data_IF_488619484704
#
_entry.id   IF_488619484704
#
_cell.length_a   1.000
_cell.length_b   1.000
_cell.length_c   1.000
_cell.angle_alpha   90.00
_cell.angle_beta   90.00
_cell.angle_gamma   90.00
#
_symmetry.space_group_name_H-M   'P 1'
#
loop_
_entity.id
_entity.type
_entity.pdbx_description
1 polymer ?
#
# COMPACT_ATOMS: atom_id res chain seq x y z
N UNK A 1 -24.48 63.17 52.66
CA UNK A 1 -23.29 63.47 51.61
C UNK A 1 -23.77 61.56 51.13
N UNK A 2 -24.12 61.25 50.25
CA UNK A 2 -24.12 59.67 49.63
C UNK A 2 -22.59 59.43 48.66
N UNK A 3 -21.62 58.83 48.97
CA UNK A 3 -20.97 58.40 47.97
C UNK A 3 -21.05 57.05 47.60
N UNK A 4 -21.27 57.14 45.99
CA UNK A 4 -21.05 56.15 44.88
C UNK A 4 -20.30 55.02 45.16
N UNK A 5 -19.74 54.36 44.94
CA UNK A 5 -18.73 53.47 44.97
C UNK A 5 -19.24 52.56 43.39
N UNK A 6 -18.56 53.43 42.29
CA UNK A 6 -18.77 52.81 40.84
C UNK A 6 -17.59 51.25 40.59
N UNK A 7 -18.42 50.21 40.64
CA UNK A 7 -17.49 48.96 40.25
C UNK A 7 -18.03 48.93 39.08
N UNK A 8 -16.54 48.94 38.83
CA UNK A 8 -16.07 48.52 37.26
C UNK A 8 -15.73 46.86 37.19
N UNK A 9 -16.70 46.34 36.12
CA UNK A 9 -16.44 44.78 36.40
C UNK A 9 -14.76 44.87 35.34
N UNK A 10 -13.89 43.99 36.25
CA UNK A 10 -12.88 43.74 35.22
C UNK A 10 -13.05 42.49 34.73
N UNK A 11 -13.22 42.38 33.45
CA UNK A 11 -13.37 41.48 32.26
C UNK A 11 -11.98 40.68 31.75
N UNK A 12 -11.74 39.63 32.41
CA UNK A 12 -10.62 38.94 32.35
C UNK A 12 -11.04 38.10 30.95
N UNK A 13 -10.29 38.92 29.64
CA UNK A 13 -10.16 38.06 28.27
C UNK A 13 -9.54 36.72 28.43
N UNK A 14 -9.65 35.67 28.97
CA UNK A 14 -8.96 34.60 28.49
C UNK A 14 -8.40 34.37 27.24
N UNK A 15 -7.04 34.91 26.83
CA UNK A 15 -6.26 34.74 26.00
C UNK A 15 -6.10 33.49 25.25
N UNK A 16 -6.61 32.29 24.75
CA UNK A 16 -6.60 30.97 24.57
C UNK A 16 -5.70 30.86 23.71
N UNK A 17 -3.94 30.72 23.84
CA UNK A 17 -2.89 30.49 22.89
C UNK A 17 -3.67 30.13 21.61
N UNK A 18 -3.82 30.21 20.15
CA UNK A 18 -4.50 29.82 19.21
C UNK A 18 -3.19 28.82 18.88
N UNK A 19 -3.03 27.20 19.05
CA UNK A 19 -1.72 26.63 18.37
C UNK A 19 -2.25 26.58 17.07
N UNK A 20 -1.49 27.64 15.78
CA UNK A 20 -0.94 27.25 15.20
C UNK A 20 -0.67 26.18 14.60
N UNK A 21 -1.02 25.00 14.16
CA UNK A 21 -0.64 23.67 13.43
C UNK A 21 -0.34 23.89 12.36
N UNK A 22 0.87 24.53 12.61
CA UNK A 22 1.61 24.30 11.03
C UNK A 22 2.02 22.94 10.32
N UNK A 23 0.94 23.01 9.76
CA UNK A 23 0.82 21.95 8.37
C UNK A 23 2.24 21.98 7.61
N UNK A 24 3.41 21.39 7.79
CA UNK A 24 4.71 21.02 7.04
C UNK A 24 4.03 19.76 6.02
N UNK A 25 3.78 20.44 4.28
CA UNK A 25 3.78 19.81 3.58
C UNK A 25 4.68 19.30 2.85
N UNK A 26 4.91 17.60 3.32
CA UNK A 26 6.35 16.95 2.51
C UNK A 26 6.18 17.24 1.15
N UNK A 27 7.23 16.99 0.45
CA UNK A 27 7.51 16.75 -0.82
C UNK A 27 8.17 15.80 -1.11
N UNK A 28 9.26 15.36 0.07
CA UNK A 28 10.25 14.30 -0.32
C UNK A 28 10.28 13.03 0.69
N UNK A 29 10.92 12.52 1.05
CA UNK A 29 10.64 11.16 1.81
C UNK A 29 10.81 10.11 1.95
N UNK A 30 10.83 9.03 2.93
CA UNK A 30 10.83 7.69 2.94
C UNK A 30 9.71 7.35 3.94
N UNK A 31 8.62 6.25 3.66
CA UNK A 31 7.96 5.87 4.11
C UNK A 31 7.66 4.48 4.80
N UNK A 32 8.00 3.68 5.63
CA UNK A 32 8.09 2.06 5.77
C UNK A 32 6.23 2.06 6.15
N UNK A 33 6.23 1.01 5.40
CA UNK A 33 5.16 0.17 5.26
C UNK A 33 5.01 -1.41 5.75
N UNK A 34 4.06 -1.88 6.52
CA UNK A 34 3.77 -2.80 7.10
C UNK A 34 2.65 -3.26 5.89
N UNK A 35 3.44 -4.69 5.32
CA UNK A 35 2.17 -5.35 4.17
C UNK A 35 1.74 -6.69 5.22
N UNK A 36 0.27 -6.75 5.61
CA UNK A 36 0.10 -8.12 6.15
C UNK A 36 -0.94 -8.85 5.53
N UNK A 37 -0.37 -9.86 5.37
CA UNK A 37 -1.51 -10.94 4.78
C UNK A 37 -1.95 -12.02 5.44
N UNK A 38 -3.49 -12.17 5.71
CA UNK A 38 -4.46 -13.50 6.36
C UNK A 38 -3.95 -14.80 5.67
N UNK A 39 -3.13 -15.64 5.80
CA UNK A 39 -2.49 -17.12 5.08
C UNK A 39 -4.06 -17.62 5.35
N UNK A 40 -4.40 -17.69 6.38
CA UNK A 40 -5.72 -18.45 6.62
C UNK A 40 -6.55 -18.27 5.78
N UNK A 41 -7.00 -17.03 5.48
CA UNK A 41 -8.52 -16.80 4.85
C UNK A 41 -8.31 -17.02 3.38
N UNK A 42 -6.81 -16.59 2.99
CA UNK A 42 -6.54 -16.86 1.66
C UNK A 42 -6.71 -18.33 0.99
N UNK A 43 -5.85 -18.94 1.95
CA UNK A 43 -6.15 -20.70 1.37
C UNK A 43 -7.61 -21.37 1.71
N UNK A 44 -7.92 -20.56 2.91
CA UNK A 44 -9.99 -21.04 3.13
C UNK A 44 -10.42 -20.49 1.68
N UNK A 45 -10.15 -19.37 1.10
CA UNK A 45 -11.00 -19.13 -0.31
C UNK A 45 -10.96 -20.08 -1.60
N UNK A 46 -9.67 -20.94 -1.65
CA UNK A 46 -9.13 -21.63 -2.55
C UNK A 46 -9.38 -23.06 -2.42
N UNK A 47 -8.90 -23.46 -1.10
CA UNK A 47 -8.81 -25.18 -0.78
C UNK A 47 -10.00 -25.62 -0.08
N UNK A 48 -10.51 -26.83 -0.84
CA UNK A 48 -11.60 -27.51 -0.51
C UNK A 48 -11.35 -27.97 1.30
N UNK A 49 -12.46 -27.91 1.76
CA UNK A 49 -12.67 -28.18 3.89
C UNK A 49 -12.11 -29.59 4.02
N UNK A 50 -12.66 -31.05 2.77
CA UNK A 50 -12.24 -31.77 3.07
C UNK A 50 -10.55 -32.02 2.51
N UNK A 51 -9.86 -31.43 2.22
CA UNK A 51 -8.62 -31.59 1.53
C UNK A 51 -7.57 -31.96 2.58
N UNK A 52 -6.75 -33.10 3.09
CA UNK A 52 -5.78 -33.40 3.47
C UNK A 52 -5.02 -32.40 3.56
N UNK A 53 -4.25 -31.63 2.56
CA UNK A 53 -3.75 -30.41 2.41
C UNK A 53 -3.92 -28.94 3.27
N UNK A 54 -4.95 -28.84 3.18
CA UNK A 54 -5.58 -28.10 4.15
C UNK A 54 -5.48 -28.18 5.27
N UNK A 55 -6.07 -29.37 5.79
CA UNK A 55 -5.41 -29.61 7.58
C UNK A 55 -4.02 -30.22 7.89
N UNK A 56 -3.46 -30.21 7.27
CA UNK A 56 -2.03 -30.05 7.19
C UNK A 56 -1.48 -28.27 7.26
N UNK A 57 -1.83 -27.69 6.48
CA UNK A 57 -1.37 -26.26 6.16
C UNK A 57 -1.85 -25.17 7.31
N UNK A 58 -3.73 -26.00 8.02
CA UNK A 58 -3.90 -25.25 9.51
C UNK A 58 -3.00 -25.47 10.43
N UNK A 59 -2.82 -27.00 10.25
CA UNK A 59 -2.13 -27.37 11.92
C UNK A 59 -0.54 -26.69 11.95
N UNK A 60 0.07 -26.09 10.79
CA UNK A 60 1.30 -25.30 10.55
C UNK A 60 0.84 -24.19 10.74
N UNK A 61 -0.26 -23.15 10.28
CA UNK A 61 -0.81 -22.05 10.79
C UNK A 61 -1.28 -21.92 12.22
N UNK A 62 -1.33 -22.79 13.21
CA UNK A 62 -1.96 -22.76 13.91
C UNK A 62 -0.73 -21.57 15.12
N UNK A 63 -1.91 -20.42 15.43
CA UNK A 63 -0.92 -19.64 16.63
C UNK A 63 -0.35 -18.43 15.12
N UNK A 64 -0.45 -18.56 14.33
CA UNK A 64 0.23 -17.38 13.23
C UNK A 64 -0.99 -17.15 11.94
N UNK A 65 -2.03 -16.77 11.82
CA UNK A 65 -2.84 -16.45 10.90
C UNK A 65 -1.83 -15.65 10.13
N UNK A 66 -1.04 -14.73 9.67
CA UNK A 66 -0.64 -13.30 9.53
C UNK A 66 0.92 -13.79 9.00
N UNK A 67 1.39 -13.30 7.75
CA UNK A 67 2.06 -12.76 7.36
C UNK A 67 2.30 -11.27 7.42
N UNK A 68 3.76 -10.97 7.87
CA UNK A 68 3.90 -9.39 8.01
C UNK A 68 5.42 -9.15 7.01
N UNK A 69 5.23 -8.37 6.23
CA UNK A 69 6.39 -8.21 5.28
C UNK A 69 6.40 -6.53 5.15
N UNK A 70 8.09 -6.00 5.34
CA UNK A 70 8.29 -4.54 5.76
C UNK A 70 8.42 -4.15 4.19
N UNK A 71 7.74 -2.99 3.83
CA UNK A 71 8.28 -1.78 2.85
C UNK A 71 8.81 -0.86 2.70
N UNK A 72 9.51 -0.15 2.20
CA UNK A 72 10.43 1.60 2.21
C UNK A 72 9.70 1.63 0.47
N UNK A 73 8.81 3.28 0.91
CA UNK A 73 8.53 3.46 -0.33
C UNK A 73 9.50 4.85 -0.11
N UNK A 74 10.37 5.25 -1.08
CA UNK A 74 11.26 6.48 -1.37
C UNK A 74 10.28 7.29 -2.37
N UNK A 75 10.26 8.63 -2.06
CA UNK A 75 9.18 9.26 -2.77
C UNK A 75 9.55 11.08 -2.94
N UNK A 76 10.22 11.22 -4.04
CA UNK A 76 9.87 12.56 -4.82
C UNK A 76 8.81 13.60 -4.72
N UNK A 77 8.89 14.77 -5.08
CA UNK A 77 7.93 15.38 -5.95
C UNK A 77 7.11 14.71 -6.78
N UNK A 78 7.45 14.08 -8.09
CA UNK A 78 7.22 13.63 -8.91
C UNK A 78 7.40 12.05 -8.91
N UNK A 79 8.27 11.40 -8.70
CA UNK A 79 8.77 10.06 -8.18
C UNK A 79 8.38 9.55 -7.14
N UNK A 80 8.19 8.03 -7.12
CA UNK A 80 8.57 6.89 -5.94
C UNK A 80 9.05 5.92 -6.58
N UNK A 81 9.71 4.79 -5.14
CA UNK A 81 10.30 3.96 -5.82
C UNK A 81 9.66 3.30 -4.40
N UNK A 82 8.90 1.87 -4.41
CA UNK A 82 8.72 1.54 -3.59
C UNK A 82 8.72 -0.26 -3.95
N UNK A 83 9.94 -0.61 -2.55
CA UNK A 83 10.86 -1.64 -2.49
C UNK A 83 10.66 -2.37 -0.82
N UNK A 84 11.31 -3.90 -0.98
CA UNK A 84 11.07 -4.27 0.06
C UNK A 84 12.17 -3.99 1.35
N UNK A 85 11.57 -3.66 2.50
CA UNK A 85 12.40 -3.09 3.22
C UNK A 85 13.19 -3.85 4.34
N UNK A 86 12.89 -3.67 5.72
CA UNK A 86 13.65 -4.66 6.47
C UNK A 86 12.61 -5.71 6.77
N UNK A 87 13.42 -6.88 7.34
CA UNK A 87 12.84 -8.18 7.52
C UNK A 87 11.95 -8.56 7.99
N UNK A 88 10.78 -9.11 7.51
CA UNK A 88 9.26 -9.43 8.11
C UNK A 88 9.28 -10.40 9.28
N UNK A 89 8.04 -11.02 9.46
CA UNK A 89 8.09 -12.40 10.09
C UNK A 89 8.07 -13.68 9.13
N UNK A 90 8.54 -14.31 9.96
CA UNK A 90 8.60 -15.82 9.46
C UNK A 90 7.36 -16.16 9.27
N UNK A 91 7.24 -16.84 8.16
CA UNK A 91 6.00 -17.74 7.92
C UNK A 91 6.42 -19.31 8.24
N UNK A 92 6.07 -20.02 8.61
CA UNK A 92 6.02 -21.31 9.07
C UNK A 92 5.49 -22.01 7.32
N UNK A 93 4.74 -21.40 6.36
CA UNK A 93 4.30 -22.13 5.14
C UNK A 93 5.02 -21.40 4.15
N UNK A 94 6.38 -20.72 4.27
CA UNK A 94 6.55 -20.26 3.30
C UNK A 94 7.21 -21.02 1.99
N UNK A 95 7.55 -22.40 2.09
CA UNK A 95 8.05 -23.14 1.80
C UNK A 95 7.31 -23.41 0.66
N UNK A 96 6.01 -24.18 1.07
CA UNK A 96 4.47 -24.81 0.39
C UNK A 96 3.64 -23.48 -0.72
N UNK A 97 3.97 -22.40 -0.31
CA UNK A 97 3.54 -21.51 -1.11
C UNK A 97 3.85 -20.22 -0.89
N UNK A 98 4.48 -19.74 -2.00
CA UNK A 98 5.28 -18.21 -2.11
C UNK A 98 4.02 -17.83 -3.25
N UNK A 99 3.26 -16.62 -2.71
CA UNK A 99 2.56 -15.81 -3.36
C UNK A 99 3.11 -14.98 -4.09
N UNK A 100 2.65 -14.84 -5.90
CA UNK A 100 3.52 -13.78 -6.77
C UNK A 100 3.75 -12.66 -6.17
N UNK A 101 4.83 -11.55 -6.72
CA UNK A 101 4.77 -10.64 -6.61
C UNK A 101 5.19 -10.08 -5.10
N UNK A 102 5.92 -11.33 -4.27
CA UNK A 102 5.67 -10.72 -2.58
C UNK A 102 7.07 -9.54 -2.16
N UNK A 103 7.90 -9.32 -3.64
CA UNK A 103 8.62 -8.81 -3.58
C UNK A 103 8.99 -8.00 -4.38
N UNK A 104 8.60 -7.20 -5.04
CA UNK A 104 7.94 -5.98 -6.01
C UNK A 104 8.93 -4.85 -5.64
N UNK A 105 9.17 -4.43 -7.24
CA UNK A 105 10.07 -3.25 -6.78
C UNK A 105 9.42 -2.61 -7.98
N UNK A 106 8.59 -1.45 -7.36
CA UNK A 106 7.83 -0.50 -7.99
C UNK A 106 8.13 0.60 -8.29
N UNK A 107 8.58 1.14 -9.24
CA UNK A 107 8.89 2.90 -9.83
C UNK A 107 7.92 3.45 -10.56
N UNK A 108 7.18 4.50 -9.96
CA UNK A 108 6.29 5.62 -10.65
C UNK A 108 7.15 6.74 -11.05
N UNK A 109 6.63 7.37 -11.89
CA UNK A 109 6.73 8.79 -12.30
C UNK A 109 5.87 9.29 -12.69
N UNK A 110 4.89 10.12 -11.62
CA UNK A 110 3.91 10.38 -11.89
C UNK A 110 3.70 11.79 -12.51
N UNK A 111 4.45 12.31 -13.02
CA UNK A 111 4.87 13.61 -14.08
C UNK A 111 5.09 13.09 -15.84
N UNK A 112 5.40 12.12 -16.06
CA UNK A 112 5.22 11.16 -17.21
C UNK A 112 4.35 9.98 -17.58
N UNK A 113 3.65 9.55 -16.45
CA UNK A 113 2.66 8.19 -16.24
C UNK A 113 3.13 7.26 -16.46
N UNK A 114 4.44 7.08 -15.99
CA UNK A 114 5.02 5.99 -16.04
C UNK A 114 5.28 5.06 -15.13
N UNK A 115 5.10 3.43 -15.54
CA UNK A 115 5.25 2.59 -14.39
C UNK A 115 6.14 1.66 -14.49
N UNK A 116 7.13 1.34 -14.07
CA UNK A 116 8.17 0.17 -14.21
C UNK A 116 8.26 -0.80 -12.61
N UNK A 117 7.90 -2.01 -13.04
CA UNK A 117 7.70 -3.06 -12.02
C UNK A 117 8.55 -4.06 -12.59
N UNK A 118 9.62 -4.03 -10.93
CA UNK A 118 10.31 -5.36 -11.52
C UNK A 118 9.40 -6.91 -10.29
N UNK A 119 9.13 -7.68 -11.27
CA UNK A 119 8.37 -8.98 -10.27
C UNK A 119 9.05 -10.21 -10.53
N UNK A 120 8.78 -11.32 -9.44
CA UNK A 120 9.14 -12.55 -9.46
C UNK A 120 7.84 -13.41 -9.81
N UNK A 121 7.99 -13.93 -10.49
CA UNK A 121 7.10 -15.25 -11.10
C UNK A 121 7.44 -16.77 -11.37
N UNK A 122 6.88 -17.54 -11.15
CA UNK A 122 8.22 -18.92 -11.83
C UNK A 122 9.59 -19.17 -12.14
N UNK A 123 10.19 -18.79 -10.64
CA UNK A 123 11.73 -18.57 -10.58
C UNK A 123 12.24 -17.56 -11.54
N UNK A 124 11.34 -16.60 -12.31
CA UNK A 124 11.78 -15.85 -13.61
C UNK A 124 11.44 -14.15 -13.19
N UNK A 125 12.36 -13.79 -13.60
CA UNK A 125 12.07 -11.97 -13.48
C UNK A 125 11.77 -11.09 -14.00
N UNK A 126 10.28 -10.40 -14.14
CA UNK A 126 9.82 -9.34 -14.82
C UNK A 126 9.96 -8.04 -14.83
N UNK A 127 10.15 -7.28 -15.95
CA UNK A 127 10.56 -6.23 -16.30
C UNK A 127 9.31 -5.23 -16.77
N UNK A 128 8.25 -5.19 -16.08
CA UNK A 128 7.02 -4.81 -16.59
C UNK A 128 6.64 -3.06 -16.62
N UNK A 129 6.95 -2.50 -17.78
CA UNK A 129 7.05 -1.09 -18.21
C UNK A 129 5.39 -1.35 -18.70
N UNK A 130 4.77 0.52 -18.13
CA UNK A 130 3.21 0.61 -18.93
C UNK A 130 2.92 1.62 -18.20
N UNK A 131 1.86 2.06 -18.92
CA UNK A 131 1.30 3.57 -18.10
C UNK A 131 1.23 3.30 -16.85
N UNK A 132 0.60 4.32 -16.01
CA UNK A 132 0.28 3.94 -14.14
C UNK A 132 -1.12 3.88 -14.57
N UNK A 133 -1.72 2.88 -13.61
CA UNK A 133 -3.12 2.63 -13.48
C UNK A 133 -4.10 3.64 -13.29
N UNK A 134 -4.91 4.12 -14.16
CA UNK A 134 -6.13 4.70 -14.12
C UNK A 134 -7.17 4.38 -12.98
N UNK A 135 -6.97 5.09 -11.89
CA UNK A 135 -8.05 4.19 -11.08
C UNK A 135 -8.76 5.19 -10.36
N UNK A 136 -10.54 4.93 -10.66
CA UNK A 136 -11.47 5.76 -10.31
C UNK A 136 -11.71 5.58 -8.68
N UNK A 137 -11.04 6.48 -8.26
CA UNK A 137 -11.47 6.88 -6.46
C UNK A 137 -12.66 7.49 -6.54
N UNK A 138 -13.73 6.58 -5.40
CA UNK A 138 -14.59 7.42 -4.73
C UNK A 138 -14.16 8.01 -3.29
N UNK A 139 -14.24 9.43 -3.29
CA UNK A 139 -13.04 9.75 -1.99
C UNK A 139 -14.86 9.53 -0.82
N UNK A 140 -14.74 9.48 -0.15
CA UNK A 140 -15.63 9.39 1.44
C UNK A 140 -14.95 10.58 2.94
N UNK A 141 -15.83 10.91 3.25
CA UNK A 141 -15.56 11.86 4.48
C UNK A 141 -15.38 10.56 5.82
N UNK A 142 -15.01 9.68 5.66
CA UNK A 142 -14.29 8.88 6.97
C UNK A 142 -13.24 9.67 7.02
N UNK A 143 -12.50 9.23 8.32
CA UNK A 143 -10.80 9.50 8.32
C UNK A 143 -10.10 9.11 9.34
N UNK A 144 -9.16 8.84 8.88
CA UNK A 144 -8.17 7.76 10.03
C UNK A 144 -7.06 8.58 10.43
N UNK A 145 -6.79 8.65 11.74
CA UNK A 145 -4.86 8.73 11.50
C UNK A 145 -4.04 7.41 11.50
N UNK A 146 -3.16 7.97 10.45
CA UNK A 146 -1.98 6.64 10.26
C UNK A 146 -0.85 7.26 10.07
N UNK A 147 0.44 6.70 10.31
CA UNK A 147 1.95 6.95 11.27
C UNK A 147 1.64 8.58 11.38
N UNK A 148 0.50 9.44 12.09
CA UNK A 148 0.57 10.47 12.13
C UNK A 148 -0.03 11.79 11.47
N UNK A 149 -0.08 11.20 10.59
CA UNK A 149 -0.95 11.65 9.18
C UNK A 149 -2.76 11.84 9.76
N UNK A 150 -3.31 12.71 9.00
CA UNK A 150 -5.04 12.62 9.07
C UNK A 150 -5.28 11.98 7.63
N UNK A 151 -5.58 10.93 7.69
CA UNK A 151 -6.09 10.38 6.09
C UNK A 151 -7.49 10.33 5.96
N UNK A 152 -8.06 10.41 4.46
CA UNK A 152 -9.32 10.81 4.03
C UNK A 152 -9.19 9.24 3.24
N UNK A 153 -10.57 8.49 3.19
CA UNK A 153 -10.84 7.72 2.29
C UNK A 153 -11.30 7.59 1.77
N UNK A 154 -10.85 6.49 0.67
CA UNK A 154 -11.12 6.51 -0.78
C UNK A 154 -11.22 5.02 -1.15
N UNK A 155 -12.26 4.53 -1.70
CA UNK A 155 -12.31 3.11 -2.64
C UNK A 155 -12.50 3.31 -3.98
N UNK A 156 -12.52 2.32 -4.12
CA UNK A 156 -12.55 2.04 -5.86
C UNK A 156 -12.27 0.28 -6.06
N UNK A 157 -13.02 0.18 -7.22
CA UNK A 157 -12.71 -1.09 -7.91
C UNK A 157 -11.77 -1.05 -8.67
N UNK A 158 -10.66 -1.91 -9.15
CA UNK A 158 -9.53 -2.29 -10.07
C UNK A 158 -9.98 -3.66 -10.82
N UNK A 159 -9.03 -4.06 -11.62
CA UNK A 159 -9.32 -5.36 -12.88
C UNK A 159 -11.23 -5.97 -12.23
N UNK A 160 -11.35 -5.00 -12.70
CA UNK A 160 -13.28 -5.51 -12.66
C UNK A 160 -14.20 -6.02 -11.05
N UNK A 161 -12.95 -6.38 -10.56
CA UNK A 161 -13.68 -7.60 -9.09
C UNK A 161 -13.08 -7.06 -8.24
N UNK A 162 -11.97 -6.35 -7.85
CA UNK A 162 -10.76 -6.13 -6.91
C UNK A 162 -11.10 -5.16 -6.55
N UNK A 163 -11.94 -5.29 -4.92
CA UNK A 163 -12.65 -3.55 -3.93
C UNK A 163 -10.98 -3.53 -2.95
N UNK A 164 -10.46 -1.91 -3.83
CA UNK A 164 -9.81 -1.44 -2.77
C UNK A 164 -10.41 -0.44 -1.61
N UNK A 165 -9.90 -0.36 -0.40
CA UNK A 165 -10.27 0.85 0.46
C UNK A 165 -8.93 1.55 0.60
N UNK A 166 -8.62 2.15 0.44
CA UNK A 166 -7.21 3.31 0.41
C UNK A 166 -7.62 4.66 1.54
N UNK A 167 -6.78 5.28 1.79
CA UNK A 167 -6.40 6.06 3.22
C UNK A 167 -5.52 6.75 2.38
N UNK A 168 -5.59 7.90 2.26
CA UNK A 168 -4.57 9.01 2.12
C UNK A 168 -4.59 10.37 2.28
N UNK A 169 -3.15 10.63 2.77
CA UNK A 169 -3.23 12.34 3.58
C UNK A 169 -2.80 13.43 2.28
N UNK A 170 -3.08 14.56 2.42
CA UNK A 170 -2.74 15.46 1.37
C UNK A 170 -1.64 16.74 1.97
N UNK A 171 -1.15 16.08 3.34
CA UNK A 171 -0.02 17.08 3.72
C UNK A 171 1.18 16.25 2.85
N UNK A 172 1.24 15.56 2.77
CA UNK A 172 2.29 14.70 1.92
C UNK A 172 1.78 14.88 -0.02
N UNK A 173 2.52 16.26 -0.53
CA UNK A 173 2.46 16.52 -2.03
C UNK A 173 1.92 15.33 -2.85
N UNK A 174 2.79 14.72 -3.02
CA UNK A 174 3.26 13.33 -3.78
C UNK A 174 2.07 12.19 -4.08
N UNK A 175 1.71 12.76 -4.70
CA UNK A 175 0.14 11.28 -5.27
C UNK A 175 0.71 9.95 -5.55
N UNK A 176 1.36 9.51 -4.84
CA UNK A 176 1.74 8.07 -4.90
C UNK A 176 1.03 7.17 -3.58
N UNK A 177 1.71 6.12 -3.92
CA UNK A 177 1.61 4.81 -2.52
C UNK A 177 1.79 3.42 -2.79
N UNK A 178 1.90 2.44 -1.83
CA UNK A 178 2.54 1.42 -1.92
C UNK A 178 2.06 0.85 -3.37
N UNK A 179 3.24 -0.28 -3.67
CA UNK A 179 2.41 -1.21 -4.95
C UNK A 179 2.31 0.18 -6.16
N UNK A 180 1.25 -0.25 -6.94
CA UNK A 180 1.22 0.24 -7.95
C UNK A 180 -0.22 1.75 -7.89
N UNK A 181 -0.41 1.80 -6.33
CA UNK A 181 -1.79 2.75 -5.80
C UNK A 181 -1.03 4.12 -5.80
N UNK A 182 -1.99 4.67 -6.79
CA UNK A 182 -1.76 6.06 -7.26
C UNK A 182 -3.23 6.56 -7.61
N UNK A 183 -2.84 8.11 -7.42
CA UNK A 183 -4.22 9.27 -8.23
C UNK A 183 -5.19 9.72 -7.14
N UNK A 184 -4.66 9.31 -6.00
CA UNK A 184 -5.53 10.37 -5.43
C UNK A 184 -4.45 11.37 -4.92
N UNK A 185 -5.47 12.66 -4.27
CA UNK A 185 -4.75 13.89 -3.88
C UNK A 185 -3.99 14.02 -2.93
N UNK A 186 -2.78 13.27 -3.13
CA UNK A 186 -1.98 13.28 -1.82
C UNK A 186 -1.23 11.70 -1.39
N UNK A 187 -0.56 11.60 -0.63
CA UNK A 187 0.32 10.08 -0.63
C UNK A 187 -0.69 8.90 -0.03
N UNK A 188 -1.60 8.24 -0.36
CA UNK A 188 -1.71 6.77 0.02
C UNK A 188 -0.93 6.33 1.17
N UNK A 189 -0.98 6.51 2.51
CA UNK A 189 -0.76 5.54 3.61
C UNK A 189 -1.63 4.71 3.88
N UNK A 190 -2.56 3.60 3.66
CA UNK A 190 -2.91 2.95 3.48
C UNK A 190 -3.83 2.31 2.76
N UNK A 191 -3.62 0.94 2.28
CA UNK A 191 -4.37 0.18 1.84
C UNK A 191 -5.04 -1.05 1.80
N UNK A 192 -6.15 -1.76 1.77
CA UNK A 192 -6.90 -3.26 2.10
C UNK A 192 -7.35 -3.26 0.75
N UNK A 193 -7.40 -4.16 0.88
CA UNK A 193 -8.03 -5.23 -0.54
C UNK A 193 -8.79 -6.29 0.59
N UNK A 194 -10.08 -6.64 1.05
CA UNK A 194 -10.78 -7.43 1.66
C UNK A 194 -11.14 -8.39 1.43
N UNK A 195 -11.39 -8.55 0.21
CA UNK A 195 -11.23 -9.80 -0.49
C UNK A 195 -10.46 -10.74 -0.81
N UNK A 196 -8.70 -9.97 -0.92
CA UNK A 196 -7.74 -10.63 -1.27
C UNK A 196 -6.90 -10.68 -0.01
N UNK A 197 -7.45 -10.44 1.56
CA UNK A 197 -6.94 -10.32 2.68
C UNK A 197 -5.57 -10.34 3.03
N UNK A 198 -5.46 -9.20 2.57
CA UNK A 198 -4.17 -8.11 1.94
C UNK A 198 -4.51 -6.61 2.52
N UNK A 199 -3.32 -6.36 3.22
CA UNK A 199 -3.47 -4.54 3.87
C UNK A 199 -2.19 -4.17 3.58
N UNK A 200 -1.52 -3.09 3.33
CA UNK A 200 -0.14 -2.00 3.31
C UNK A 200 -0.89 -0.96 4.45
N UNK A 201 -0.21 -0.83 5.39
CA UNK A 201 -0.05 0.36 5.84
C UNK A 201 1.12 1.27 6.55
N UNK A 202 1.23 2.55 6.12
CA UNK A 202 2.31 3.22 6.98
C UNK A 202 2.62 3.36 8.26
N UNK A 203 3.71 2.61 8.69
CA UNK A 203 4.31 2.35 10.40
C UNK A 203 4.99 3.61 10.53
N UNK A 204 5.92 4.47 9.46
CA UNK A 204 6.83 5.04 9.70
C UNK A 204 6.62 6.39 8.86
N UNK A 205 6.77 7.70 8.63
CA UNK A 205 7.13 8.46 7.44
C UNK A 205 8.36 9.16 8.31
N UNK A 206 9.36 9.46 7.46
CA UNK A 206 10.82 10.32 7.34
C UNK A 206 10.45 11.51 6.56
N UNK A 207 10.65 12.69 7.41
CA UNK A 207 10.96 14.02 6.52
C UNK A 207 12.44 13.80 6.19
N UNK A 208 12.69 13.34 5.19
CA UNK A 208 14.21 12.80 4.79
C UNK A 208 15.20 13.35 3.34
N UNK A 209 16.19 14.08 2.85
CA UNK A 209 16.29 14.54 1.63
C UNK A 209 16.57 13.05 0.36
N UNK A 210 15.76 12.72 -0.48
CA UNK A 210 16.06 12.00 -1.20
C UNK A 210 16.90 12.59 -2.28
N UNK A 211 17.59 12.00 -2.93
CA UNK A 211 18.25 12.03 -4.40
C UNK A 211 17.43 11.34 -5.27
N UNK A 212 17.87 11.89 -6.64
CA UNK A 212 17.28 11.05 -7.82
C UNK A 212 18.12 9.66 -7.74
N UNK A 213 19.23 9.51 -7.76
CA UNK A 213 19.92 8.35 -8.14
C UNK A 213 19.40 7.16 -6.76
N UNK A 214 18.53 7.48 -5.50
CA UNK A 214 17.64 6.83 -4.55
C UNK A 214 16.30 6.42 -5.18
N UNK A 215 15.59 6.90 -6.03
CA UNK A 215 14.72 6.82 -7.07
C UNK A 215 14.77 6.58 -8.30
N UNK A 216 15.83 5.59 -8.65
CA UNK A 216 16.20 4.79 -9.84
C UNK A 216 15.25 3.89 -10.50
N UNK A 217 15.16 3.98 -12.13
CA UNK A 217 14.12 2.97 -12.51
C UNK A 217 14.66 1.03 -11.57
N UNK A 218 14.22 0.13 -11.38
CA UNK A 218 14.90 -0.45 -11.85
C UNK A 218 15.38 -1.39 -13.07
N UNK A 219 15.80 -2.20 -13.38
CA UNK A 219 16.50 -2.96 -14.50
C UNK A 219 17.13 -4.17 -14.99
N UNK A 220 16.30 -4.48 -13.54
CA UNK A 220 16.64 -6.58 -13.80
C UNK A 220 15.32 -7.20 -14.31
N UNK A 221 15.09 -8.37 -15.45
CA UNK A 221 14.18 -9.16 -15.68
C UNK A 221 13.86 -8.94 -17.33
N UNK A 222 13.07 -9.86 -17.80
CA UNK A 222 12.57 -9.71 -19.14
C UNK A 222 11.67 -8.91 -19.19
N UNK A 223 11.89 -8.07 -20.34
CA UNK A 223 11.01 -6.83 -19.87
C UNK A 223 9.44 -6.86 -21.23
N UNK A 224 8.92 -6.50 -20.64
CA UNK A 224 7.34 -6.30 -21.34
C UNK A 224 6.28 -5.21 -20.74
N UNK A 225 5.06 -5.47 -21.01
CA UNK A 225 4.08 -4.62 -20.64
C UNK A 225 2.83 -5.40 -19.97
N UNK A 226 1.96 -5.14 -19.02
CA UNK A 226 1.20 -6.19 -18.53
C UNK A 226 -0.20 -6.79 -19.48
N UNK A 227 -0.28 -6.46 -20.42
CA UNK A 227 -0.56 -7.47 -21.59
C UNK A 227 0.08 -8.56 -21.64
N UNK A 228 1.37 -8.16 -22.06
CA UNK A 228 2.32 -9.26 -22.22
C UNK A 228 2.57 -10.13 -20.88
N UNK A 229 2.53 -9.84 -19.74
CA UNK A 229 3.28 -10.17 -18.78
C UNK A 229 1.65 -11.33 -18.60
N UNK A 230 0.45 -10.43 -18.33
CA UNK A 230 -1.36 -11.65 -18.66
C UNK A 230 -1.19 -12.69 -19.40
N UNK A 231 -0.55 -12.64 -20.66
CA UNK A 231 -0.70 -13.64 -21.47
C UNK A 231 0.40 -14.84 -21.58
N UNK A 232 1.44 -14.43 -20.92
CA UNK A 232 2.41 -15.39 -20.42
C UNK A 232 1.87 -16.16 -19.31
N UNK A 233 1.68 -15.48 -18.47
CA UNK A 233 0.77 -16.17 -17.26
C UNK A 233 -0.60 -17.06 -17.39
N UNK A 234 -0.94 -16.63 -18.06
CA UNK A 234 -2.15 -17.32 -18.35
C UNK A 234 -2.10 -18.55 -19.68
N UNK A 235 -1.27 -19.15 -19.54
CA UNK A 235 -0.34 -20.17 -20.13
C UNK A 235 -0.12 -20.99 -19.07
N UNK A 236 0.48 -20.45 -18.41
CA UNK A 236 0.83 -21.26 -17.18
C UNK A 236 -0.08 -21.54 -15.86
N UNK A 237 -1.00 -20.73 -16.23
CA UNK A 237 -2.01 -21.08 -14.55
C UNK A 237 -3.51 -21.42 -15.37
N UNK A 238 -3.56 -21.97 -16.73
CA UNK A 238 -4.54 -22.57 -17.56
C UNK A 238 -5.42 -23.66 -16.18
N UNK A 239 -4.81 -24.50 -15.81
CA UNK A 239 -4.99 -25.76 -15.47
C UNK A 239 -4.96 -25.61 -14.03
N UNK A 240 -4.71 -24.10 -12.63
CA UNK A 240 -4.73 -24.26 -11.75
C UNK A 240 -6.21 -23.85 -11.10
N UNK A 241 -7.11 -23.63 -11.96
CA UNK A 241 -8.53 -23.53 -11.46
C UNK A 241 -8.32 -22.19 -10.50
N UNK A 242 -8.92 -22.11 -9.36
CA UNK A 242 -9.53 -21.08 -8.48
C UNK A 242 -8.09 -20.49 -7.84
N UNK A 243 -6.96 -21.25 -7.69
CA UNK A 243 -5.73 -20.84 -7.17
C UNK A 243 -5.02 -19.92 -8.46
N UNK A 244 -4.71 -20.41 -9.53
CA UNK A 244 -4.47 -19.87 -10.58
C UNK A 244 -5.41 -18.66 -11.00
N UNK A 245 -6.29 -18.00 -10.85
CA UNK A 245 -7.24 -17.09 -10.51
C UNK A 245 -6.79 -15.90 -9.41
N UNK A 246 -6.48 -16.52 -8.07
CA UNK A 246 -6.23 -16.05 -7.00
C UNK A 246 -4.75 -15.29 -7.32
N UNK A 247 -3.61 -16.08 -8.08
CA UNK A 247 -2.22 -16.06 -7.96
C UNK A 247 -2.40 -15.12 -9.16
N UNK A 248 -3.37 -14.95 -10.31
CA UNK A 248 -2.86 -14.30 -11.54
C UNK A 248 -3.77 -12.67 -10.57
N UNK A 249 -4.69 -12.52 -10.45
CA UNK A 249 -5.00 -11.22 -9.59
C UNK A 249 -3.48 -10.39 -8.54
N UNK A 250 -3.09 -11.50 -7.71
CA UNK A 250 -1.81 -10.95 -7.09
C UNK A 250 -0.80 -10.61 -7.45
N UNK A 251 0.02 -11.17 -9.01
CA UNK A 251 0.57 -10.75 -9.44
C UNK A 251 0.06 -9.66 -10.51
N UNK A 252 -0.83 -9.52 -10.56
CA UNK A 252 -1.26 -8.23 -12.16
C UNK A 252 -1.65 -7.11 -10.58
N UNK A 253 -1.49 -6.90 -9.45
CA UNK A 253 -1.63 -5.66 -8.42
C UNK A 253 -0.43 -5.02 -8.79
#
# INVERSE_FOLDING_TARGET
MNKAYLLLPLLFIAACPARAQHTIFLSQGKIEFERKVNQYAQMESVMDPGDEAWTEFRKKLSGNQFKTDYFDLLFTRTRTLYRPGREGSYSPTQFFFQPPAQDNIVYSDLEDQKGITQKKAFGEVFLVQDTLRRIKWKITDETRTIAGFACRRANAVIMDSIYVVAFYTDEILTSGGPESFTGLPGMILGVSLPHEHVSWFATKVEAISISDAQVAEPAKGKKMNNAGLLQTIKGSLKDWGKEGQQFMRALML
#
